data_IF_149424866166
#
_entry.id   IF_149424866166
#
_cell.length_a   1.000
_cell.length_b   1.000
_cell.length_c   1.000
_cell.angle_alpha   90.00
_cell.angle_beta   90.00
_cell.angle_gamma   90.00
#
_symmetry.space_group_name_H-M   'P 1'
#
loop_
_entity.id
_entity.type
_entity.pdbx_description
1 polymer ?
#
# COMPACT_ATOMS: atom_id res chain seq x y z
N UNK A 1 -7.18 18.12 -9.64
CA UNK A 1 -6.99 17.30 -8.10
C UNK A 1 -7.10 16.14 -7.67
N UNK A 2 -5.20 15.47 -7.84
CA UNK A 2 -5.66 14.23 -7.33
C UNK A 2 -5.26 14.32 -6.33
N UNK A 3 -6.17 14.42 -5.35
CA UNK A 3 -5.70 13.61 -3.89
C UNK A 3 -6.44 12.18 -3.89
N UNK A 4 -4.26 11.66 -4.36
CA UNK A 4 -4.81 10.32 -3.80
C UNK A 4 -4.67 9.88 -2.68
N UNK A 5 -5.64 9.93 -2.43
CA UNK A 5 -6.21 9.22 -0.54
C UNK A 5 -5.30 7.90 -0.34
N UNK A 6 -4.47 8.07 0.36
CA UNK A 6 -4.04 7.00 0.92
C UNK A 6 -5.22 5.44 1.11
N UNK A 7 -5.17 4.68 0.45
CA UNK A 7 -6.39 3.88 1.12
C UNK A 7 -5.47 3.01 3.05
N UNK A 8 -6.42 3.08 3.64
CA UNK A 8 -6.66 2.71 4.94
C UNK A 8 -5.25 1.17 4.79
N UNK A 9 -4.02 1.56 5.00
CA UNK A 9 -3.59 0.26 5.11
C UNK A 9 -4.14 -0.71 5.85
N UNK A 10 -3.71 -1.79 5.47
CA UNK A 10 -4.49 -2.93 7.18
C UNK A 10 -3.63 -2.57 7.91
N UNK A 11 -4.33 -2.31 8.96
CA UNK A 11 -3.20 -2.27 10.11
C UNK A 11 -1.94 -2.77 10.41
N UNK A 12 -1.92 -4.06 10.04
CA UNK A 12 -0.83 -5.29 9.55
C UNK A 12 0.05 -4.23 9.03
N UNK A 13 -0.17 -3.02 7.95
CA UNK A 13 1.23 -2.35 7.39
C UNK A 13 1.53 -1.55 7.84
N UNK A 14 1.23 -1.25 8.84
CA UNK A 14 0.99 0.04 9.55
C UNK A 14 2.93 0.29 10.45
N UNK A 15 2.62 -0.75 11.26
CA UNK A 15 4.04 -0.93 12.27
C UNK A 15 5.11 -1.26 11.20
N UNK A 16 5.12 -2.30 10.10
CA UNK A 16 6.42 -2.91 9.59
C UNK A 16 6.45 -1.71 9.06
N UNK A 17 6.20 -0.57 8.22
CA UNK A 17 6.41 0.96 7.62
C UNK A 17 7.12 1.47 8.36
N UNK A 18 6.74 1.77 9.79
CA UNK A 18 7.24 2.72 10.77
C UNK A 18 8.31 2.00 11.28
N UNK A 19 8.56 0.84 11.57
CA UNK A 19 10.19 0.55 11.78
C UNK A 19 11.14 0.66 10.71
N UNK A 20 10.70 0.04 9.47
CA UNK A 20 11.56 0.57 8.53
C UNK A 20 11.83 1.86 8.58
N UNK A 21 11.12 2.81 8.08
CA UNK A 21 10.99 4.44 8.16
C UNK A 21 12.31 4.91 9.24
N UNK A 22 11.99 4.35 10.21
CA UNK A 22 12.92 4.99 11.89
C UNK A 22 14.32 4.14 11.56
N UNK A 23 14.10 3.21 10.92
CA UNK A 23 15.73 2.99 10.34
C UNK A 23 16.36 3.28 9.29
N UNK A 24 15.30 4.15 8.38
CA UNK A 24 15.54 4.73 6.87
C UNK A 24 16.48 5.96 7.63
N UNK A 25 15.36 6.90 8.64
CA UNK A 25 15.89 8.14 9.29
C UNK A 25 16.85 8.19 9.94
N UNK A 26 17.37 7.17 11.40
CA UNK A 26 18.61 6.95 11.94
C UNK A 26 19.84 7.04 10.73
N UNK A 27 19.69 6.07 9.42
CA UNK A 27 20.27 5.98 8.71
C UNK A 27 21.09 7.36 7.75
N UNK A 28 19.75 8.46 8.03
CA UNK A 28 19.90 9.65 7.44
C UNK A 28 19.61 9.51 5.49
N UNK A 29 19.06 8.37 5.25
CA UNK A 29 17.94 8.62 4.24
C UNK A 29 16.41 8.94 3.94
N UNK A 30 16.14 9.49 4.94
CA UNK A 30 14.98 10.53 4.75
C UNK A 30 14.88 11.40 6.44
N UNK A 31 14.50 12.53 5.76
CA UNK A 31 14.64 14.19 6.50
C UNK A 31 13.87 13.67 7.86
N UNK A 32 13.10 12.87 8.22
CA UNK A 32 11.79 13.11 9.16
C UNK A 32 11.51 11.71 9.56
N UNK A 33 11.43 11.52 11.27
CA UNK A 33 11.35 10.38 11.95
C UNK A 33 9.93 9.74 11.33
N UNK A 34 9.03 10.46 10.84
CA UNK A 34 7.51 10.16 10.58
C UNK A 34 7.12 9.65 9.19
N UNK A 35 6.94 8.78 9.04
CA UNK A 35 6.34 8.32 7.25
C UNK A 35 5.19 9.18 7.02
N UNK A 36 5.37 9.74 5.90
CA UNK A 36 4.52 11.02 5.31
C UNK A 36 3.26 10.35 4.20
N UNK A 37 3.73 9.95 3.59
CA UNK A 37 2.49 9.36 2.12
C UNK A 37 3.31 8.35 1.63
N UNK A 38 3.43 7.18 1.88
CA UNK A 38 4.07 6.11 1.47
C UNK A 38 3.11 5.31 0.17
N UNK A 39 3.87 5.18 -0.94
CA UNK A 39 3.04 4.83 -2.18
C UNK A 39 4.12 3.63 -2.90
N UNK A 40 3.33 2.88 -3.42
CA UNK A 40 4.33 1.57 -4.42
C UNK A 40 4.67 2.13 -5.60
N UNK A 41 5.72 1.78 -5.87
CA UNK A 41 6.67 2.15 -7.42
C UNK A 41 5.75 3.01 -8.77
N UNK A 42 4.58 2.35 -9.12
CA UNK A 42 4.05 2.44 -10.41
C UNK A 42 3.19 3.37 -9.63
N UNK A 43 2.62 4.00 -8.65
CA UNK A 43 1.48 4.68 -8.13
C UNK A 43 2.71 6.25 -7.97
N UNK A 44 3.89 5.83 -7.61
CA UNK A 44 4.45 6.96 -7.44
C UNK A 44 4.53 7.95 -8.84
N UNK A 45 5.26 6.38 -9.56
CA UNK A 45 5.28 7.36 -10.91
C UNK A 45 4.24 7.83 -11.63
N UNK A 46 2.96 7.24 -11.56
CA UNK A 46 1.57 7.74 -11.95
C UNK A 46 1.32 9.18 -11.33
N UNK A 47 2.54 9.89 -10.28
CA UNK A 47 2.33 10.94 -9.43
C UNK A 47 3.41 11.82 -10.13
N UNK A 48 3.95 10.96 -11.51
CA UNK A 48 5.18 12.11 -12.30
C UNK A 48 6.21 12.03 -10.95
N UNK A 49 6.36 10.89 -9.98
CA UNK A 49 7.54 10.78 -8.80
C UNK A 49 8.69 9.96 -9.29
N UNK A 50 10.10 9.50 -9.11
CA UNK A 50 11.08 9.13 -9.07
C UNK A 50 11.35 8.74 -7.71
N UNK A 51 11.83 7.41 -7.76
CA UNK A 51 12.12 6.68 -6.64
C UNK A 51 14.08 7.37 -6.62
N UNK A 52 14.24 8.11 -6.05
CA UNK A 52 16.22 8.85 -5.65
C UNK A 52 16.66 7.39 -5.89
N UNK A 53 17.98 7.77 -5.96
CA UNK A 53 19.00 6.94 -6.38
C UNK A 53 19.51 6.50 -4.80
N UNK A 54 19.94 5.01 -4.58
CA UNK A 54 19.82 4.79 -3.03
C UNK A 54 19.23 4.33 -2.19
N UNK A 55 17.68 5.14 -2.49
CA UNK A 55 16.47 4.60 -1.57
C UNK A 55 15.87 3.24 -1.96
N UNK A 56 15.77 2.55 -0.34
CA UNK A 56 15.15 1.17 -0.51
C UNK A 56 13.79 1.51 -0.26
N UNK A 57 12.85 0.57 -0.72
CA UNK A 57 11.72 0.50 -0.50
C UNK A 57 10.86 -0.17 0.70
N UNK A 58 10.18 0.03 1.54
CA UNK A 58 9.97 -0.40 2.46
C UNK A 58 8.69 -1.44 2.14
N UNK A 59 9.08 -2.68 2.88
CA UNK A 59 8.51 -4.43 2.46
C UNK A 59 7.05 -3.96 3.50
N UNK A 60 5.88 -4.42 2.75
CA UNK A 60 4.46 -4.58 3.44
C UNK A 60 4.53 -5.94 2.99
N UNK A 61 3.18 -6.73 3.35
CA UNK A 61 2.60 -7.97 3.07
C UNK A 61 0.81 -7.27 2.06
N UNK A 62 1.70 -7.43 0.88
CA UNK A 62 0.34 -7.43 -0.26
C UNK A 62 -1.05 -8.68 0.23
N UNK A 63 -2.30 -8.27 0.01
CA UNK A 63 -3.18 -9.08 -0.19
C UNK A 63 -3.32 -10.15 -1.48
N UNK A 64 -2.91 -11.35 -1.22
CA UNK A 64 -3.34 -12.40 -2.57
C UNK A 64 -4.75 -12.79 -2.35
N UNK A 65 -5.22 -12.19 -3.33
CA UNK A 65 -6.86 -12.72 -3.61
C UNK A 65 -6.98 -13.75 -4.53
N UNK A 66 -7.95 -15.19 -4.58
CA UNK A 66 -8.67 -16.24 -5.79
C UNK A 66 -9.86 -15.58 -5.74
N UNK A 67 -10.06 -15.88 -6.58
CA UNK A 67 -11.69 -16.13 -7.16
C UNK A 67 -12.44 -17.32 -7.18
N UNK A 68 -13.24 -17.51 -6.50
CA UNK A 68 -14.34 -18.78 -5.99
C UNK A 68 -16.01 -18.37 -7.01
N UNK A 69 -16.18 -19.31 -7.66
CA UNK A 69 -17.24 -19.69 -7.80
C UNK A 69 -18.09 -20.68 -7.04
N UNK A 70 -19.69 -20.90 -7.26
CA UNK A 70 -20.62 -21.37 -6.94
C UNK A 70 -21.91 -21.79 -7.49
N UNK A 71 -22.69 -22.89 -7.71
CA UNK A 71 -23.81 -22.69 -8.01
C UNK A 71 -24.94 -22.36 -7.03
N UNK A 72 -24.43 -22.74 -5.56
CA UNK A 72 -25.11 -23.22 -4.54
C UNK A 72 -24.19 -22.09 -3.59
N UNK A 73 -24.72 -20.79 -3.28
CA UNK A 73 -23.97 -20.01 -2.24
C UNK A 73 -24.19 -20.01 -0.62
N UNK A 74 -25.02 -20.65 -0.59
CA UNK A 74 -25.65 -21.37 0.53
C UNK A 74 -24.61 -22.53 1.11
N UNK A 75 -24.12 -23.27 0.61
CA UNK A 75 -23.26 -23.65 1.03
C UNK A 75 -21.79 -24.04 1.01
N UNK A 76 -20.97 -23.85 1.91
CA UNK A 76 -19.84 -23.36 2.13
C UNK A 76 -18.28 -23.87 1.41
N UNK A 77 -19.03 -25.74 1.41
CA UNK A 77 -18.37 -26.75 0.57
C UNK A 77 -18.16 -26.21 -0.79
N UNK A 78 -19.20 -25.51 -1.40
CA UNK A 78 -19.25 -25.89 -2.74
C UNK A 78 -18.54 -24.57 -3.89
N UNK A 79 -17.67 -23.44 -3.04
CA UNK A 79 -16.81 -22.98 -3.37
C UNK A 79 -15.56 -23.48 -4.22
N UNK A 80 -15.58 -23.20 -4.92
CA UNK A 80 -14.13 -23.90 -6.18
C UNK A 80 -13.45 -22.50 -6.72
N UNK A 81 -12.56 -22.94 -6.40
CA UNK A 81 -11.32 -21.69 -7.11
C UNK A 81 -11.30 -21.56 -8.56
N UNK A 82 -11.78 -20.23 -9.24
CA UNK A 82 -11.40 -20.30 -10.36
C UNK A 82 -10.00 -20.11 -10.81
N UNK A 83 -9.44 -20.80 -12.01
CA UNK A 83 -7.74 -20.69 -12.53
C UNK A 83 -7.47 -19.23 -13.10
N UNK A 84 -6.84 -18.91 -13.56
CA UNK A 84 -6.28 -17.97 -14.59
C UNK A 84 -6.97 -17.75 -15.67
N UNK A 85 -7.57 -16.74 -15.58
CA UNK A 85 -9.07 -15.86 -16.94
C UNK A 85 -9.78 -17.69 -17.11
N UNK A 86 -9.97 -18.27 -16.31
CA UNK A 86 -11.33 -19.35 -16.08
C UNK A 86 -12.66 -18.39 -16.18
N UNK A 87 -13.55 -18.43 -16.87
CA UNK A 87 -14.71 -18.28 -16.38
C UNK A 87 -15.57 -18.96 -15.90
N UNK A 88 -16.40 -18.50 -14.81
CA UNK A 88 -17.81 -18.97 -14.62
C UNK A 88 -18.94 -19.97 -15.02
N UNK A 89 -19.13 -21.13 -15.06
CA UNK A 89 -20.19 -21.78 -15.68
C UNK A 89 -21.51 -20.95 -15.49
N UNK A 90 -22.22 -20.89 -15.99
CA UNK A 90 -23.78 -20.46 -15.93
C UNK A 90 -24.45 -20.79 -14.97
N UNK A 91 -24.94 -19.88 -14.40
CA UNK A 91 -25.67 -19.83 -12.78
C UNK A 91 -24.59 -19.98 -11.66
N UNK A 92 -23.33 -19.70 -12.05
CA UNK A 92 -22.41 -19.79 -11.22
C UNK A 92 -22.22 -18.39 -10.57
N UNK A 93 -22.07 -18.07 -9.07
CA UNK A 93 -21.76 -16.30 -8.64
C UNK A 93 -20.22 -16.83 -8.33
N UNK A 94 -19.89 -15.60 -8.22
CA UNK A 94 -18.37 -15.56 -8.21
C UNK A 94 -18.02 -14.43 -6.95
N UNK A 95 -16.78 -14.59 -6.02
CA UNK A 95 -17.02 -14.21 -4.99
C UNK A 95 -15.16 -14.03 -5.08
N UNK A 96 -14.69 -13.12 -4.76
CA UNK A 96 -13.13 -12.83 -4.51
C UNK A 96 -12.73 -12.86 -3.02
N UNK A 97 -11.74 -13.72 -2.53
CA UNK A 97 -11.66 -13.86 -1.14
C UNK A 97 -9.92 -13.89 -1.19
N UNK A 98 -9.02 -13.62 0.15
CA UNK A 98 -8.02 -13.64 0.59
C UNK A 98 -7.59 -15.21 0.54
N UNK A 99 -6.70 -15.54 -0.42
CA UNK A 99 -6.13 -16.70 -0.30
C UNK A 99 -4.47 -16.60 -0.07
N UNK A 100 -3.90 -15.56 0.58
CA UNK A 100 -2.37 -15.42 0.96
C UNK A 100 -1.83 -13.90 0.98
N UNK A 101 -0.90 -14.24 1.27
CA UNK A 101 -0.42 -12.86 1.33
C UNK A 101 0.98 -13.16 0.61
N UNK A 102 1.84 -11.70 0.06
CA UNK A 102 3.10 -11.66 -0.63
C UNK A 102 4.00 -10.78 0.00
N UNK A 103 4.84 -10.49 -0.16
CA UNK A 103 5.64 -9.34 -0.02
C UNK A 103 5.65 -8.31 -1.39
N UNK A 104 5.83 -6.97 -1.30
CA UNK A 104 5.52 -6.05 -2.34
C UNK A 104 6.32 -4.68 -1.39
N UNK A 105 6.73 -3.50 -1.96
CA UNK A 105 7.37 -2.86 -1.12
C UNK A 105 7.02 -1.42 -1.79
N UNK A 106 6.90 -0.17 -1.12
CA UNK A 106 6.44 0.86 -1.33
C UNK A 106 7.78 1.99 -0.73
N UNK A 107 7.87 3.21 -1.22
CA UNK A 107 8.43 4.11 -0.72
C UNK A 107 7.40 5.40 -0.23
N UNK A 108 7.99 6.03 0.93
CA UNK A 108 7.50 7.27 1.12
C UNK A 108 7.77 8.81 0.47
N UNK A 109 6.76 9.61 0.10
CA UNK A 109 7.31 10.70 -0.59
C UNK A 109 8.67 11.08 -0.51
N UNK A 110 9.10 11.45 1.32
CA UNK A 110 10.70 11.49 0.79
C UNK A 110 11.68 10.76 0.28
N UNK A 111 11.40 9.52 -0.08
CA UNK A 111 12.22 8.65 -0.95
C UNK A 111 12.31 9.19 -2.56
N UNK A 112 11.52 10.03 -2.80
CA UNK A 112 11.09 10.31 -4.47
C UNK A 112 11.50 11.61 -4.91
N UNK A 113 11.59 12.05 -6.10
CA UNK A 113 11.67 13.01 -6.59
C UNK A 113 10.58 13.38 -7.21
N UNK A 114 10.26 14.89 -7.60
CA UNK A 114 9.16 15.23 -8.58
C UNK A 114 8.32 16.80 -7.38
N UNK A 115 7.69 16.80 -8.05
CA UNK A 115 6.82 18.03 -7.23
C UNK A 115 5.78 17.67 -5.98
N UNK A 116 6.18 18.72 -4.85
CA UNK A 116 5.52 18.49 -3.91
C UNK A 116 3.88 18.00 -3.82
N UNK A 117 3.81 16.91 -3.32
CA UNK A 117 2.26 16.41 -3.07
C UNK A 117 1.83 17.18 -2.35
N UNK A 118 0.16 17.50 -2.40
CA UNK A 118 -0.22 18.01 -1.30
C UNK A 118 -0.31 17.49 0.06
N UNK A 119 0.77 18.06 0.81
CA UNK A 119 0.87 17.62 2.01
C UNK A 119 -0.17 18.27 2.91
N UNK A 120 -1.11 17.63 4.04
CA UNK A 120 -1.73 18.69 5.16
C UNK A 120 -0.80 18.71 5.81
N UNK A 121 -0.51 19.74 6.20
CA UNK A 121 1.19 20.53 6.68
C UNK A 121 -0.19 20.31 8.35
N UNK A 122 0.93 19.33 9.08
CA UNK A 122 0.53 19.09 10.48
C UNK A 122 1.53 20.40 11.18
N UNK A 123 1.31 21.36 11.26
CA UNK A 123 1.28 22.60 11.19
C UNK A 123 1.88 22.56 12.44
N UNK A 124 3.32 22.36 13.00
CA UNK A 124 3.96 22.62 14.30
C UNK A 124 4.10 24.26 14.47
N UNK A 125 2.98 24.54 15.85
CA UNK A 125 3.10 25.58 16.31
C UNK A 125 4.26 25.70 17.15
N UNK A 126 5.41 26.93 16.44
CA UNK A 126 6.47 27.22 17.65
C UNK A 126 6.15 27.42 18.65
N UNK A 127 6.03 26.72 19.58
CA UNK A 127 6.34 27.03 20.99
C UNK A 127 7.10 28.39 20.87
N UNK A 128 7.02 29.70 20.61
CA UNK A 128 7.76 30.85 21.27
C UNK A 128 7.42 30.97 22.74
N UNK A 129 8.75 30.62 23.00
CA UNK A 129 8.51 31.37 24.59
C UNK A 129 9.74 31.56 25.52
N UNK A 130 10.62 32.41 25.90
CA UNK A 130 9.22 33.59 27.10
C UNK A 130 9.23 34.75 26.28
#
# INVERSE_FOLDING_TARGET
>A
MFAARFRSRSFNNTMPIWVQHEAAFEAGRVPEPIPTLVAGYRQSQGLGRQVMKGQSGYMILARVTGRFATETPSDAGSWRRLGPREKPKAGEVVRSRMVGARPAYVWDASQTDGELLPIKSHQRKSRGSP
#
